data_IF_373460413975
#
_entry.id   IF_373460413975
#
_cell.length_a   1.000
_cell.length_b   1.000
_cell.length_c   1.000
_cell.angle_alpha   90.00
_cell.angle_beta   90.00
_cell.angle_gamma   90.00
#
_symmetry.space_group_name_H-M   'P 1'
#
loop_
_entity.id
_entity.type
_entity.pdbx_description
1 polymer ?
#
# COMPACT_ATOMS: atom_id res chain seq x y z
N UNK A 1 44.84 -4.73 4.65
CA UNK A 1 44.49 -4.76 2.61
C UNK A 1 43.27 -5.95 2.41
N UNK A 2 41.96 -5.26 2.57
CA UNK A 2 41.22 -6.71 2.14
C UNK A 2 41.44 -7.18 0.79
N UNK A 3 41.55 -8.36 0.06
CA UNK A 3 41.67 -8.95 -1.45
C UNK A 3 40.57 -8.31 -1.94
N UNK A 4 40.64 -7.86 -3.15
CA UNK A 4 39.45 -7.94 -3.76
C UNK A 4 39.17 -9.07 -4.56
N UNK A 5 37.93 -9.24 -4.49
CA UNK A 5 37.69 -11.01 -4.82
C UNK A 5 37.48 -10.59 -6.72
N UNK A 6 38.05 -11.72 -7.14
CA UNK A 6 38.17 -11.77 -9.07
C UNK A 6 36.17 -11.56 -9.14
N UNK A 7 35.40 -12.15 -8.53
CA UNK A 7 33.79 -11.71 -8.50
C UNK A 7 33.63 -10.39 -8.41
N UNK A 8 34.21 -9.26 -7.49
CA UNK A 8 34.02 -7.90 -7.11
C UNK A 8 34.52 -7.05 -8.32
N UNK A 9 35.70 -7.74 -9.08
CA UNK A 9 36.49 -7.09 -10.38
C UNK A 9 35.38 -7.45 -11.75
N UNK A 10 34.75 -8.27 -11.82
CA UNK A 10 33.62 -8.52 -12.82
C UNK A 10 32.72 -7.63 -12.52
N UNK A 11 32.19 -7.67 -10.89
CA UNK A 11 31.22 -7.39 -10.93
C UNK A 11 31.10 -5.06 -11.26
N UNK A 12 32.99 -4.50 -10.85
CA UNK A 12 33.08 -3.49 -11.35
C UNK A 12 32.87 -3.37 -13.09
N UNK A 13 33.59 -4.61 -14.02
CA UNK A 13 33.85 -4.43 -15.27
C UNK A 13 32.05 -4.14 -16.10
N UNK A 14 31.24 -4.71 -15.28
CA UNK A 14 30.07 -5.29 -15.64
C UNK A 14 29.32 -3.64 -15.80
N UNK A 15 29.37 -2.60 -14.37
CA UNK A 15 29.07 -1.47 -14.31
C UNK A 15 29.76 -0.38 -15.37
N UNK A 16 30.98 -0.81 -15.41
CA UNK A 16 31.83 -0.04 -16.77
C UNK A 16 30.63 -0.02 -17.93
N UNK A 17 30.82 -1.49 -18.27
CA UNK A 17 30.16 -1.72 -19.81
C UNK A 17 29.33 -1.10 -20.09
N UNK A 18 28.38 -0.43 -18.77
CA UNK A 18 26.52 -0.60 -19.06
C UNK A 18 26.46 1.28 -18.41
N UNK A 19 27.84 1.37 -18.20
CA UNK A 19 27.76 3.39 -17.75
C UNK A 19 27.05 2.92 -16.04
N UNK A 20 27.22 2.56 -15.43
CA UNK A 20 26.60 1.99 -14.33
C UNK A 20 26.53 2.87 -13.34
N UNK A 21 26.48 3.90 -12.10
CA UNK A 21 26.86 4.37 -10.75
C UNK A 21 26.90 3.52 -9.74
N UNK A 22 27.20 2.91 -8.87
CA UNK A 22 26.93 2.44 -7.61
C UNK A 22 27.01 3.53 -6.71
N UNK A 23 25.64 3.99 -6.08
CA UNK A 23 25.44 4.97 -5.04
C UNK A 23 25.32 4.39 -3.61
N UNK A 24 25.13 3.80 -3.47
CA UNK A 24 25.19 3.02 -1.56
C UNK A 24 26.89 2.54 -1.40
N UNK A 25 27.47 3.38 -0.79
CA UNK A 25 28.70 3.57 -0.34
C UNK A 25 28.90 2.82 1.02
N UNK A 26 28.19 3.41 1.92
CA UNK A 26 28.23 2.78 2.97
C UNK A 26 27.43 1.60 3.48
N UNK A 27 27.72 1.12 4.86
CA UNK A 27 27.50 -0.53 5.28
C UNK A 27 25.87 -0.37 5.56
N UNK A 28 25.33 -1.53 4.68
CA UNK A 28 23.76 -1.87 4.63
C UNK A 28 23.76 -2.89 5.67
N UNK A 29 24.59 -3.85 6.04
CA UNK A 29 24.40 -4.97 7.34
C UNK A 29 25.32 -4.43 8.27
N UNK A 30 24.80 -4.46 9.38
CA UNK A 30 25.55 -3.95 10.52
C UNK A 30 26.41 -4.75 11.22
N UNK A 31 25.98 -6.13 11.08
CA UNK A 31 26.94 -6.93 12.08
C UNK A 31 27.99 -7.19 11.72
N UNK A 32 28.10 -6.93 10.13
CA UNK A 32 29.68 -7.39 10.03
C UNK A 32 30.26 -5.89 8.97
N UNK A 33 29.22 -4.87 9.05
CA UNK A 33 29.95 -3.62 8.54
C UNK A 33 29.90 -3.93 6.48
N UNK A 34 29.30 -4.94 6.38
CA UNK A 34 29.50 -5.16 4.81
C UNK A 34 28.32 -4.10 3.89
N UNK A 35 28.85 -4.08 2.32
CA UNK A 35 27.97 -3.50 1.50
C UNK A 35 27.49 -3.95 0.94
N UNK A 36 26.16 -4.66 0.90
CA UNK A 36 25.59 -5.93 0.39
C UNK A 36 24.33 -5.58 -0.15
N UNK A 37 23.60 -4.57 0.03
CA UNK A 37 22.39 -3.74 -0.84
C UNK A 37 22.41 -3.12 -1.65
N UNK A 38 22.86 -2.93 -2.97
CA UNK A 38 23.39 -1.70 -3.65
C UNK A 38 22.09 -1.18 -4.32
N UNK A 39 22.23 0.09 -4.25
CA UNK A 39 21.74 1.13 -5.41
C UNK A 39 22.74 1.58 -6.47
N UNK A 40 21.99 1.09 -8.10
CA UNK A 40 22.74 1.40 -9.16
C UNK A 40 21.75 2.03 -10.30
N UNK A 41 22.72 3.10 -10.30
CA UNK A 41 21.74 3.53 -11.78
C UNK A 41 22.72 4.52 -13.04
N UNK A 42 22.41 4.95 -14.10
CA UNK A 42 23.02 5.21 -14.71
C UNK A 42 22.73 6.70 -15.62
N UNK A 43 21.60 7.51 -13.96
CA UNK A 43 21.57 8.75 -14.08
C UNK A 43 22.64 9.42 -12.79
N UNK A 44 22.35 10.81 -12.66
CA UNK A 44 22.98 11.31 -11.52
C UNK A 44 21.61 11.69 -10.41
N UNK A 45 22.36 11.63 -9.28
CA UNK A 45 21.66 11.71 -8.50
C UNK A 45 21.60 12.58 -7.08
N UNK A 46 20.64 13.18 -6.79
CA UNK A 46 21.21 14.47 -5.87
C UNK A 46 21.48 14.46 -4.16
N UNK A 47 21.37 13.06 -3.98
CA UNK A 47 21.57 12.37 -2.74
C UNK A 47 21.31 11.11 -2.67
N UNK A 48 22.37 10.50 -2.23
CA UNK A 48 22.77 8.89 -1.75
C UNK A 48 23.12 8.88 -0.12
N UNK A 49 22.77 7.67 0.19
CA UNK A 49 23.51 7.32 1.65
C UNK A 49 22.21 6.04 1.78
N UNK A 50 22.96 5.71 3.26
CA UNK A 50 22.25 4.95 4.30
C UNK A 50 21.41 5.18 5.44
N UNK A 51 20.35 4.98 5.62
CA UNK A 51 19.08 4.78 6.96
C UNK A 51 19.03 3.62 7.75
N UNK A 52 19.49 4.14 9.23
CA UNK A 52 18.84 3.03 10.19
C UNK A 52 17.50 2.39 9.69
N UNK A 53 17.49 0.84 10.17
CA UNK A 53 16.25 0.19 10.04
C UNK A 53 16.12 -0.88 11.42
N UNK A 54 14.90 -0.23 11.96
CA UNK A 54 14.77 -0.51 13.16
C UNK A 54 14.40 -1.96 13.96
N UNK A 55 14.15 -3.16 12.63
CA UNK A 55 13.89 -4.30 12.55
C UNK A 55 14.76 -5.17 11.59
N UNK A 56 15.43 -4.67 10.95
CA UNK A 56 16.20 -5.53 10.57
C UNK A 56 17.75 -5.22 10.84
N UNK A 57 18.40 -6.50 10.70
CA UNK A 57 20.15 -6.16 10.93
C UNK A 57 20.97 -5.24 9.20
N UNK A 58 20.08 -5.00 8.08
CA UNK A 58 20.36 -4.46 7.23
C UNK A 58 19.46 -2.98 8.06
N UNK A 59 20.27 -2.42 6.96
CA UNK A 59 20.24 -0.61 7.05
C UNK A 59 19.41 -0.18 5.94
N UNK A 60 18.67 0.91 5.36
CA UNK A 60 18.01 0.84 4.45
C UNK A 60 19.07 1.91 3.47
N UNK A 61 19.16 1.25 2.05
CA UNK A 61 19.67 2.27 1.40
C UNK A 61 18.73 3.34 0.62
N UNK A 62 19.15 4.38 0.88
CA UNK A 62 18.48 5.69 0.03
C UNK A 62 19.22 6.09 -1.09
N UNK A 63 18.50 5.97 -2.55
CA UNK A 63 18.84 7.38 -3.11
C UNK A 63 17.45 8.56 -3.21
N UNK A 64 18.36 9.55 -3.34
CA UNK A 64 17.11 10.45 -4.38
C UNK A 64 17.46 11.20 -5.55
N UNK A 65 16.46 11.07 -6.48
CA UNK A 65 16.54 11.05 -7.96
C UNK A 65 15.09 12.45 -8.44
N UNK A 66 16.11 13.07 -8.90
CA UNK A 66 14.82 14.31 -9.55
C UNK A 66 14.59 13.88 -10.57
N UNK A 67 13.32 13.16 -10.94
CA UNK A 67 12.44 12.97 -11.64
C UNK A 67 11.91 13.82 -12.36
N UNK A 68 11.42 13.99 -13.72
CA UNK A 68 10.98 14.93 -14.58
C UNK A 68 9.29 15.09 -14.12
N UNK A 69 8.39 16.22 -13.44
CA UNK A 69 7.45 16.53 -13.00
C UNK A 69 6.40 15.47 -12.88
N UNK A 70 7.09 14.26 -12.33
CA UNK A 70 5.18 13.73 -12.07
C UNK A 70 5.35 13.52 -10.58
N UNK A 71 4.79 14.66 -10.47
CA UNK A 71 3.78 14.99 -8.92
C UNK A 71 2.45 14.27 -9.06
N UNK A 72 2.11 13.38 -7.73
CA UNK A 72 1.77 12.41 -7.54
C UNK A 72 0.14 13.80 -7.51
N UNK A 73 -1.19 14.12 -8.20
CA UNK A 73 -1.81 15.48 -7.70
C UNK A 73 -2.33 14.91 -6.12
N UNK A 74 -2.58 16.04 -5.29
CA UNK A 74 -2.49 16.25 -4.14
C UNK A 74 -4.26 16.20 -4.03
N UNK A 75 -4.28 14.66 -3.16
CA UNK A 75 -5.56 14.29 -3.18
C UNK A 75 -6.03 15.09 -1.54
N UNK A 76 -6.97 16.33 -2.01
CA UNK A 76 -7.81 17.05 -1.42
C UNK A 76 -9.06 16.60 -0.88
N UNK A 77 -9.48 16.36 0.46
CA UNK A 77 -10.54 15.99 0.65
C UNK A 77 -11.41 17.16 1.22
N UNK A 78 -12.70 17.82 1.07
CA UNK A 78 -13.49 18.64 2.01
C UNK A 78 -14.51 18.05 3.20
N UNK A 79 -13.40 18.45 4.50
CA UNK A 79 -14.43 17.80 6.08
C UNK A 79 -14.75 19.34 6.82
N UNK A 80 -15.61 18.70 7.68
CA UNK A 80 -15.98 19.29 8.77
C UNK A 80 -15.24 18.82 10.11
N UNK A 81 -15.10 20.24 11.14
CA UNK A 81 -13.88 19.11 11.98
C UNK A 81 -15.00 18.94 13.55
N UNK A 82 -15.35 17.85 13.48
CA UNK A 82 -16.17 17.23 14.86
C UNK A 82 -15.47 17.51 15.95
N UNK A 83 -14.24 17.11 16.28
CA UNK A 83 -13.52 16.93 17.33
C UNK A 83 -13.60 18.49 18.27
N UNK A 84 -14.33 19.00 17.80
CA UNK A 84 -14.51 20.84 18.44
C UNK A 84 -15.78 21.03 18.38
N UNK A 85 -16.92 20.43 18.31
CA UNK A 85 -18.07 20.43 18.03
C UNK A 85 -18.61 20.98 19.31
N UNK A 86 -19.23 22.21 19.27
CA UNK A 86 -20.00 22.89 20.27
C UNK A 86 -21.67 22.26 21.09
N UNK A 87 -21.37 21.15 21.46
CA UNK A 87 -23.22 20.40 21.44
C UNK A 87 -24.10 21.47 22.12
N UNK A 88 -23.52 22.43 22.70
CA UNK A 88 -24.42 23.17 24.60
C UNK A 88 -24.85 24.40 23.49
N UNK A 89 -23.96 24.45 22.26
CA UNK A 89 -24.20 25.85 21.81
C UNK A 89 -24.88 25.41 20.43
N UNK A 90 -24.61 24.61 19.58
CA UNK A 90 -25.81 23.85 18.58
C UNK A 90 -27.42 23.51 19.23
N UNK A 91 -27.08 23.12 20.43
CA UNK A 91 -28.47 22.92 21.11
C UNK A 91 -29.30 24.08 21.14
N UNK A 92 -28.75 25.24 21.85
CA UNK A 92 -29.38 26.50 22.09
C UNK A 92 -29.81 27.30 20.69
N UNK A 93 -28.72 26.90 19.83
CA UNK A 93 -29.54 27.50 18.66
C UNK A 93 -30.73 27.17 17.72
N UNK A 94 -30.63 25.67 17.81
CA UNK A 94 -31.92 24.84 17.50
C UNK A 94 -33.11 24.97 17.97
N UNK A 95 -33.03 25.25 19.55
CA UNK A 95 -34.16 25.25 20.50
C UNK A 95 -34.94 26.49 20.39
N UNK A 96 -33.95 27.70 19.76
CA UNK A 96 -34.83 28.87 18.93
C UNK A 96 -35.39 29.14 18.07
N UNK A 97 -35.43 28.35 17.25
CA UNK A 97 -35.93 27.82 15.49
C UNK A 97 -37.12 27.68 15.80
N UNK A 98 -38.33 28.11 14.96
CA UNK A 98 -39.47 27.29 14.76
C UNK A 98 -39.19 26.39 13.97
N UNK A 99 -39.72 25.46 14.91
CA UNK A 99 -39.93 24.29 14.20
C UNK A 99 -41.96 23.53 13.49
N UNK A 100 -42.75 24.58 13.58
CA UNK A 100 -44.00 24.35 13.13
C UNK A 100 -43.73 24.07 11.72
N UNK A 101 -43.43 24.50 11.15
CA UNK A 101 -43.20 23.97 9.44
C UNK A 101 -42.86 22.67 9.21
N UNK A 102 -42.05 21.99 10.09
CA UNK A 102 -41.48 20.47 9.95
C UNK A 102 -43.10 19.75 10.64
N UNK A 103 -43.55 20.73 11.78
CA UNK A 103 -44.91 19.38 12.43
C UNK A 103 -45.86 19.85 11.60
N UNK A 104 -46.32 20.88 10.79
CA UNK A 104 -47.21 20.98 10.25
C UNK A 104 -47.56 20.97 8.69
N UNK A 105 -46.12 20.53 8.27
CA UNK A 105 -45.93 19.52 6.61
C UNK A 105 -46.54 17.78 6.60
N UNK A 106 -47.47 17.69 5.51
CA UNK A 106 -48.25 16.52 5.53
C UNK A 106 -46.65 15.40 4.73
N UNK A 107 -46.27 16.51 4.00
CA UNK A 107 -44.86 16.14 2.82
C UNK A 107 -43.75 15.94 3.81
N UNK A 108 -43.34 14.73 3.65
CA UNK A 108 -41.76 14.40 4.27
C UNK A 108 -40.64 15.34 3.62
N UNK A 109 -41.20 15.35 1.95
CA UNK A 109 -40.01 15.84 1.58
C UNK A 109 -39.74 17.69 1.50
N UNK A 110 -41.22 18.23 2.27
CA UNK A 110 -40.79 19.43 2.41
C UNK A 110 -40.10 19.70 3.82
N UNK A 111 -40.40 18.85 5.12
CA UNK A 111 -40.27 18.51 6.64
C UNK A 111 -38.92 18.25 6.18
N UNK A 112 -37.95 17.72 5.47
CA UNK A 112 -36.60 17.11 5.53
C UNK A 112 -35.61 18.59 4.53
N UNK A 113 -36.59 18.95 3.61
CA UNK A 113 -36.04 20.27 2.75
C UNK A 113 -35.76 21.63 3.90
N UNK A 114 -37.18 21.73 5.16
CA UNK A 114 -37.23 23.00 5.75
C UNK A 114 -36.13 22.27 7.26
N UNK A 115 -36.05 21.07 7.64
CA UNK A 115 -34.68 21.15 8.78
C UNK A 115 -33.68 20.74 7.97
N UNK A 116 -33.10 20.53 6.71
CA UNK A 116 -31.91 21.36 6.14
C UNK A 116 -31.56 22.36 5.90
N UNK A 117 -32.39 23.46 5.80
CA UNK A 117 -33.22 24.99 5.69
C UNK A 117 -32.20 25.69 6.72
N UNK A 118 -32.90 24.87 7.81
CA UNK A 118 -32.39 25.23 9.19
C UNK A 118 -31.31 24.99 10.02
N UNK A 119 -30.86 23.56 9.46
CA UNK A 119 -29.37 23.16 10.25
C UNK A 119 -28.56 23.46 9.56
N UNK A 120 -28.17 23.27 8.46
CA UNK A 120 -27.07 23.23 7.84
C UNK A 120 -26.26 24.79 8.11
N UNK A 121 -26.95 26.12 8.06
CA UNK A 121 -26.54 27.55 8.49
C UNK A 121 -25.54 27.30 9.41
N UNK A 122 -26.30 26.69 10.41
CA UNK A 122 -26.20 26.29 11.92
C UNK A 122 -24.75 25.69 12.10
N UNK A 123 -24.67 24.67 11.29
CA UNK A 123 -23.39 23.77 10.76
C UNK A 123 -22.29 24.27 10.54
N UNK A 124 -22.85 25.01 9.07
CA UNK A 124 -21.48 25.86 8.60
C UNK A 124 -20.66 26.94 9.54
N UNK A 125 -21.50 27.31 10.47
CA UNK A 125 -21.09 28.50 11.47
C UNK A 125 -20.51 27.99 12.22
N UNK A 126 -20.82 26.33 13.34
CA UNK A 126 -20.11 26.18 14.28
C UNK A 126 -18.90 24.71 13.58
N UNK A 127 -19.55 24.91 12.04
CA UNK A 127 -18.17 23.20 11.68
C UNK A 127 -17.84 23.89 10.29
N UNK A 128 -17.13 24.94 10.19
CA UNK A 128 -17.04 25.67 8.59
C UNK A 128 -15.85 24.29 8.04
N UNK A 129 -16.64 24.17 6.62
CA UNK A 129 -16.35 22.90 6.14
C UNK A 129 -14.78 23.82 5.71
N UNK A 130 -13.76 22.76 5.85
CA UNK A 130 -12.20 22.83 5.15
C UNK A 130 -11.48 21.95 4.30
N UNK A 131 -10.71 22.48 3.46
CA UNK A 131 -9.88 21.72 2.51
C UNK A 131 -8.74 21.55 3.33
N UNK A 132 -8.57 19.93 2.94
CA UNK A 132 -7.61 19.20 3.76
C UNK A 132 -6.73 18.40 3.00
N UNK A 133 -5.66 18.16 2.82
CA UNK A 133 -4.85 17.63 1.96
C UNK A 133 -4.06 16.27 2.78
N UNK A 134 -4.83 15.37 1.88
CA UNK A 134 -4.57 13.69 2.37
C UNK A 134 -3.35 13.67 2.01
N UNK A 135 -2.75 13.07 2.82
CA UNK A 135 -0.86 13.10 2.60
C UNK A 135 -0.49 11.36 2.08
N UNK A 136 -1.83 10.35 2.69
CA UNK A 136 -1.79 9.23 2.22
C UNK A 136 -2.94 8.47 2.42
N UNK A 137 -3.48 8.12 1.32
CA UNK A 137 -4.78 7.85 1.15
C UNK A 137 -4.77 6.52 1.40
N UNK A 138 -3.87 5.89 1.09
CA UNK A 138 -3.73 4.23 1.86
C UNK A 138 -3.23 4.09 3.54
N UNK A 139 -3.30 5.03 4.07
CA UNK A 139 -2.30 4.57 5.85
C UNK A 139 -3.66 4.11 6.35
N UNK A 140 -3.52 3.11 6.72
CA UNK A 140 -4.47 2.41 8.05
C UNK A 140 -5.09 3.11 8.87
N UNK A 141 -6.37 3.00 8.59
CA UNK A 141 -6.89 4.07 10.00
C UNK A 141 -6.29 3.48 11.11
N UNK A 142 -5.73 4.59 12.06
CA UNK A 142 -5.62 4.90 13.64
C UNK A 142 -6.64 5.84 14.32
N UNK A 143 -6.75 5.22 15.61
CA UNK A 143 -7.46 5.99 16.67
C UNK A 143 -6.98 6.37 17.41
N UNK A 144 -7.10 7.74 17.84
CA UNK A 144 -6.36 8.49 18.94
C UNK A 144 -5.46 8.03 19.94
N UNK A 145 -5.68 7.07 20.62
CA UNK A 145 -4.92 5.87 21.11
C UNK A 145 -3.91 5.31 20.54
N UNK A 146 -4.17 4.80 19.47
CA UNK A 146 -3.02 4.13 18.89
C UNK A 146 -2.09 5.59 18.20
N UNK A 147 -2.77 6.40 17.79
CA UNK A 147 -1.84 7.51 17.56
C UNK A 147 -0.87 8.06 18.59
N UNK A 148 -1.49 8.21 19.95
CA UNK A 148 -0.79 8.36 21.39
C UNK A 148 0.36 7.64 21.43
N UNK A 149 0.59 6.30 21.64
CA UNK A 149 1.49 5.03 21.76
C UNK A 149 2.42 5.29 20.13
N UNK A 150 2.16 5.40 18.82
CA UNK A 150 3.06 6.27 17.85
C UNK A 150 3.67 7.22 18.67
N UNK A 151 3.52 8.38 18.81
CA UNK A 151 3.73 9.63 19.73
C UNK A 151 5.01 9.30 20.72
N UNK A 152 4.84 8.02 21.85
CA UNK A 152 5.21 7.45 23.06
C UNK A 152 6.50 6.72 22.09
N UNK A 153 6.10 6.25 21.42
CA UNK A 153 7.44 5.21 20.49
C UNK A 153 8.44 6.09 20.24
N UNK A 154 7.80 7.31 19.05
CA UNK A 154 8.75 8.40 18.88
C UNK A 154 9.73 9.01 19.78
N UNK A 155 9.07 9.51 21.02
CA UNK A 155 9.86 10.18 22.17
C UNK A 155 10.57 8.90 22.31
N UNK A 156 10.64 7.71 23.19
CA UNK A 156 11.59 6.84 23.50
C UNK A 156 12.92 6.14 22.37
N UNK A 157 12.29 6.46 21.23
CA UNK A 157 14.01 6.43 20.37
C UNK A 157 14.54 7.91 20.24
N UNK A 158 14.48 9.01 20.51
CA UNK A 158 14.99 10.19 20.01
C UNK A 158 15.65 9.86 21.16
N UNK A 159 15.00 9.74 22.87
CA UNK A 159 15.77 9.62 24.27
C UNK A 159 17.00 8.67 24.22
N UNK A 160 16.86 7.50 23.19
CA UNK A 160 17.87 6.52 23.42
C UNK A 160 17.05 5.62 24.14
N UNK A 161 15.88 5.29 24.44
CA UNK A 161 15.46 4.29 25.40
C UNK A 161 15.14 2.66 24.59
N UNK A 162 16.28 2.37 24.55
CA UNK A 162 16.00 1.19 23.38
C UNK A 162 14.80 0.20 23.93
N UNK A 163 14.53 -0.44 25.01
CA UNK A 163 14.13 -1.54 25.48
C UNK A 163 12.45 -0.71 25.45
N UNK A 164 12.28 0.16 26.23
CA UNK A 164 11.16 1.05 25.70
C UNK A 164 10.31 1.25 24.55
N UNK A 165 11.32 2.06 23.78
CA UNK A 165 11.15 1.52 22.39
C UNK A 165 10.48 0.25 21.84
N UNK A 166 11.52 -0.79 22.12
CA UNK A 166 11.07 -2.14 21.84
C UNK A 166 9.65 -2.48 22.15
N UNK A 167 9.37 -1.94 23.42
CA UNK A 167 7.95 -2.38 24.30
C UNK A 167 6.95 -1.61 23.37
N UNK A 168 7.33 -0.28 23.22
CA UNK A 168 6.16 0.12 22.56
C UNK A 168 5.72 -0.18 20.85
N UNK A 169 7.26 -0.18 20.36
CA UNK A 169 6.68 -0.50 19.14
C UNK A 169 5.81 -2.09 18.88
N UNK A 170 6.01 -2.48 19.76
CA UNK A 170 5.32 -4.10 19.63
C UNK A 170 3.76 -4.07 20.17
N UNK A 171 3.46 -2.62 20.52
CA UNK A 171 2.19 -2.25 21.04
C UNK A 171 1.65 -1.65 19.79
N UNK A 172 2.33 -0.17 19.44
CA UNK A 172 1.88 0.15 18.41
C UNK A 172 1.11 -0.91 16.96
N UNK A 173 2.31 -1.75 16.57
CA UNK A 173 1.63 -2.78 15.57
C UNK A 173 0.56 -3.51 15.77
N UNK A 174 0.98 -4.04 17.05
CA UNK A 174 -0.25 -4.78 17.71
C UNK A 174 -1.85 -3.91 17.28
N UNK A 175 -1.75 -2.44 17.75
CA UNK A 175 -2.88 -1.23 18.03
C UNK A 175 -3.48 -1.36 16.36
N UNK A 176 -2.37 -1.06 15.56
CA UNK A 176 -2.81 -0.62 14.10
C UNK A 176 -3.35 -1.88 13.66
N UNK A 177 -3.08 -3.48 13.77
CA UNK A 177 -3.59 -4.25 13.03
C UNK A 177 -5.36 -4.55 14.02
N UNK A 178 -5.12 -4.16 15.60
CA UNK A 178 -6.68 -3.97 15.74
C UNK A 178 -7.46 -2.88 15.39
N UNK A 179 -7.08 -1.85 15.18
CA UNK A 179 -7.36 -0.57 14.71
C UNK A 179 -8.12 -0.62 12.71
N UNK A 180 -7.29 -1.63 12.19
CA UNK A 180 -7.15 -1.49 10.82
C UNK A 180 -8.30 -3.29 10.84
N UNK A 181 -8.19 -4.07 11.84
CA UNK A 181 -9.54 -5.02 11.72
C UNK A 181 -10.92 -4.32 12.00
N UNK A 182 -11.15 -3.73 12.96
CA UNK A 182 -12.11 -3.03 13.51
C UNK A 182 -13.04 -2.22 12.37
N UNK A 183 -12.16 -1.29 11.94
CA UNK A 183 -12.37 -0.43 10.72
C UNK A 183 -13.14 -1.22 9.52
N UNK A 184 -12.37 -2.40 9.29
CA UNK A 184 -12.86 -3.19 7.51
C UNK A 184 -14.19 -3.85 8.45
N UNK A 185 -14.45 -4.66 9.89
CA UNK A 185 -15.39 -4.94 10.43
C UNK A 185 -16.71 -4.03 10.25
N UNK A 186 -16.33 -2.66 10.41
CA UNK A 186 -17.51 -1.70 10.33
C UNK A 186 -18.11 -1.47 8.55
N UNK A 187 -16.73 -1.47 8.38
CA UNK A 187 -16.97 -1.01 6.58
C UNK A 187 -18.17 -2.39 6.24
N UNK A 188 -17.62 -3.43 6.38
CA UNK A 188 -18.47 -4.97 5.91
C UNK A 188 -19.88 -4.84 6.55
N UNK A 189 -20.10 -4.53 8.31
CA UNK A 189 -21.28 -4.27 8.55
C UNK A 189 -22.27 -3.53 7.98
N UNK A 190 -21.67 -1.89 7.26
CA UNK A 190 -22.37 -0.61 7.09
C UNK A 190 -22.69 -1.26 5.40
N UNK A 191 -21.81 -2.21 4.93
CA UNK A 191 -21.95 -2.18 3.05
C UNK A 191 -22.98 -3.32 3.00
N UNK A 192 -23.14 -4.01 4.20
CA UNK A 192 -24.24 -5.27 3.94
C UNK A 192 -23.54 -6.53 3.26
N UNK A 193 -24.07 -7.91 2.89
CA UNK A 193 -23.80 -8.72 1.69
C UNK A 193 -23.15 -7.74 0.33
N UNK A 194 -23.72 -7.43 -0.03
CA UNK A 194 -23.49 -6.80 -1.85
C UNK A 194 -22.79 -6.03 -1.96
N UNK A 195 -22.11 -5.41 -0.61
CA UNK A 195 -21.02 -4.46 -0.32
C UNK A 195 -20.01 -4.81 -0.03
N UNK A 196 -19.79 -6.23 0.48
CA UNK A 196 -18.62 -6.80 1.00
C UNK A 196 -17.37 -7.17 0.53
N UNK A 197 -17.50 -7.27 -0.42
CA UNK A 197 -16.11 -7.48 -1.85
C UNK A 197 -15.78 -6.25 -2.10
N UNK A 198 -16.50 -5.27 -2.47
CA UNK A 198 -15.88 -4.25 -2.64
C UNK A 198 -14.94 -3.29 -1.04
N UNK A 199 -15.26 -3.82 -0.29
CA UNK A 199 -14.22 -3.21 1.41
C UNK A 199 -13.42 -4.11 1.49
N UNK A 200 -13.67 -5.38 1.11
CA UNK A 200 -12.28 -6.09 1.00
C UNK A 200 -11.17 -6.04 -0.07
N UNK A 201 -11.42 -5.53 -1.22
CA UNK A 201 -10.95 -5.62 -2.41
C UNK A 201 -9.72 -4.79 -2.37
N UNK A 202 -9.81 -4.02 -1.25
CA UNK A 202 -8.34 -2.84 -1.52
C UNK A 202 -7.40 -3.55 -0.61
N UNK A 203 -7.80 -4.32 0.29
CA UNK A 203 -6.72 -5.60 0.62
C UNK A 203 -6.18 -6.50 0.36
N UNK A 204 -6.46 -7.51 -0.34
CA UNK A 204 -6.83 -8.32 -1.65
C UNK A 204 -6.28 -8.37 -2.67
N UNK A 205 -7.07 -7.41 -3.86
CA UNK A 205 -6.67 -6.93 -4.87
C UNK A 205 -5.05 -6.13 -4.87
N UNK A 206 -4.33 -6.47 -6.10
CA UNK A 206 -2.74 -6.32 -6.02
C UNK A 206 -3.11 -5.11 -6.45
N UNK A 207 -2.07 -4.00 -5.71
CA UNK A 207 -2.01 -2.75 -6.06
C UNK A 207 -2.49 -2.07 -7.83
N UNK A 208 -3.27 -1.82 -8.21
CA UNK A 208 -3.15 -1.62 -9.20
C UNK A 208 -2.39 -0.67 -10.10
N UNK A 209 -1.78 -1.33 -11.09
CA UNK A 209 -0.24 -0.77 -11.63
C UNK A 209 -1.19 0.53 -12.46
N UNK A 210 -0.85 1.49 -12.58
CA UNK A 210 -1.55 2.74 -13.30
C UNK A 210 -0.97 2.49 -14.51
N UNK A 211 -0.75 1.21 -15.36
CA UNK A 211 -0.26 0.83 -16.49
C UNK A 211 -1.78 0.87 -16.76
N UNK A 212 -2.04 1.74 -17.73
CA UNK A 212 -3.09 1.80 -18.96
C UNK A 212 -3.16 0.41 -19.46
N UNK A 213 -4.66 0.05 -19.14
CA UNK A 213 -4.70 -1.51 -19.80
C UNK A 213 -4.18 -1.23 -21.74
N UNK A 214 -3.35 -1.82 -22.04
CA UNK A 214 -3.05 -1.28 -23.76
C UNK A 214 -4.39 -1.41 -24.64
N UNK A 215 -4.72 -0.64 -25.11
CA UNK A 215 -5.93 -0.38 -26.19
C UNK A 215 -5.76 -1.96 -27.12
N UNK A 216 -5.85 -2.84 -26.46
CA UNK A 216 -5.99 -3.90 -27.23
C UNK A 216 -7.65 -4.69 -27.50
N UNK A 217 -8.04 -4.87 -28.17
CA UNK A 217 -9.82 -5.09 -28.27
C UNK A 217 -9.54 -7.10 -28.06
N UNK A 218 -10.75 -7.65 -27.78
CA UNK A 218 -10.23 -9.26 -27.23
C UNK A 218 -9.56 -10.07 -28.53
N UNK A 219 -9.93 -9.77 -29.78
CA UNK A 219 -9.47 -10.06 -30.86
C UNK A 219 -8.52 -9.99 -31.14
N UNK A 220 -7.61 -8.92 -30.74
CA UNK A 220 -5.95 -8.24 -30.69
C UNK A 220 -5.25 -9.17 -29.79
N UNK A 221 -5.65 -9.24 -28.82
CA UNK A 221 -5.16 -9.96 -28.05
C UNK A 221 -5.06 -11.47 -28.37
N UNK A 222 -6.28 -12.15 -28.54
CA UNK A 222 -6.45 -13.18 -29.27
C UNK A 222 -5.71 -13.56 -30.49
N UNK A 223 -5.32 -12.96 -31.84
CA UNK A 223 -4.34 -12.64 -32.46
C UNK A 223 -2.91 -12.81 -31.91
N UNK A 224 -2.83 -12.20 -31.51
CA UNK A 224 -1.19 -11.75 -30.06
C UNK A 224 -0.66 -12.99 -30.01
N UNK A 225 -1.72 -13.79 -28.69
CA UNK A 225 -1.84 -14.94 -28.02
C UNK A 225 -1.61 -16.43 -29.06
N UNK A 226 -2.11 -16.27 -29.95
CA UNK A 226 -2.37 -17.36 -31.21
C UNK A 226 -0.92 -17.18 -31.97
N UNK A 227 -0.38 -15.96 -32.25
CA UNK A 227 0.91 -15.54 -33.17
C UNK A 227 2.16 -15.60 -32.15
N UNK A 228 2.07 -16.12 -31.21
CA UNK A 228 3.31 -15.67 -30.49
C UNK A 228 3.56 -17.05 -30.58
N UNK A 229 2.69 -18.08 -30.50
CA UNK A 229 3.52 -19.52 -30.16
C UNK A 229 4.01 -20.01 -32.26
N UNK A 230 3.27 -19.43 -32.83
CA UNK A 230 3.91 -19.73 -34.20
C UNK A 230 5.20 -19.13 -34.64
N UNK A 231 5.40 -17.52 -33.74
CA UNK A 231 6.47 -16.93 -34.09
C UNK A 231 7.39 -17.22 -33.36
N UNK A 232 7.40 -17.55 -32.08
CA UNK A 232 8.65 -18.08 -31.62
C UNK A 232 9.36 -19.22 -31.89
N UNK A 233 8.01 -20.17 -32.03
CA UNK A 233 8.94 -21.38 -33.20
C UNK A 233 9.48 -21.22 -34.49
N UNK A 234 9.35 -20.42 -34.98
CA UNK A 234 9.93 -20.31 -36.08
C UNK A 234 11.40 -19.12 -35.94
N UNK A 235 11.49 -18.56 -34.68
CA UNK A 235 13.08 -18.01 -34.01
C UNK A 235 13.43 -19.08 -33.79
N UNK A 236 13.21 -19.55 -33.10
CA UNK A 236 14.02 -21.03 -32.49
C UNK A 236 14.48 -21.66 -33.58
N UNK A 237 13.66 -22.02 -34.58
CA UNK A 237 14.16 -23.09 -35.80
C UNK A 237 15.12 -22.53 -36.75
N UNK A 238 14.68 -20.91 -36.95
CA UNK A 238 15.62 -19.75 -37.33
C UNK A 238 17.55 -19.87 -36.94
N UNK A 239 17.45 -19.60 -35.48
CA UNK A 239 18.73 -19.86 -34.46
C UNK A 239 19.61 -20.98 -34.53
N UNK A 240 19.28 -22.19 -35.05
CA UNK A 240 20.11 -23.12 -34.97
C UNK A 240 20.28 -24.11 -33.81
N UNK A 241 20.79 -24.92 -33.64
CA UNK A 241 21.59 -25.55 -32.79
C UNK A 241 22.14 -24.84 -31.05
N UNK A 242 22.61 -23.52 -31.79
CA UNK A 242 23.25 -22.51 -30.08
C UNK A 242 22.32 -21.73 -30.11
N UNK A 243 21.68 -21.61 -29.03
CA UNK A 243 20.93 -20.46 -29.12
C UNK A 243 22.23 -19.70 -27.75
N UNK A 244 22.64 -18.36 -27.55
CA UNK A 244 22.94 -18.19 -26.27
C UNK A 244 22.33 -18.12 -25.13
N UNK A 245 22.77 -18.66 -23.98
CA UNK A 245 22.63 -19.18 -22.89
C UNK A 245 21.73 -18.09 -22.35
N UNK A 246 20.12 -17.37 -22.04
CA UNK A 246 19.76 -16.53 -21.52
C UNK A 246 19.87 -17.80 -20.13
N UNK A 247 20.64 -17.30 -19.28
CA UNK A 247 20.49 -18.15 -17.94
C UNK A 247 20.04 -19.25 -17.40
N UNK A 248 20.90 -20.23 -16.47
CA UNK A 248 20.04 -21.32 -16.39
C UNK A 248 18.89 -21.77 -16.42
N UNK A 249 17.92 -22.27 -17.65
CA UNK A 249 16.85 -22.83 -17.61
C UNK A 249 16.36 -23.50 -15.98
N UNK A 250 16.28 -23.12 -14.62
CA UNK A 250 15.84 -23.83 -14.21
C UNK A 250 14.67 -24.46 -14.49
N UNK A 251 14.96 -25.35 -15.35
CA UNK A 251 13.70 -26.59 -15.64
C UNK A 251 12.97 -27.18 -14.40
N UNK A 252 12.04 -26.40 -13.70
CA UNK A 252 11.31 -27.61 -12.58
C UNK A 252 10.97 -29.05 -13.72
N UNK A 253 11.73 -29.76 -13.68
CA UNK A 253 11.71 -30.73 -14.44
C UNK A 253 10.27 -32.01 -13.38
N UNK A 254 10.35 -31.95 -12.39
CA UNK A 254 9.66 -32.09 -11.30
C UNK A 254 7.63 -31.81 -11.58
N UNK A 255 7.89 -30.44 -12.39
CA UNK A 255 6.15 -30.39 -12.30
C UNK A 255 5.42 -31.41 -13.41
N UNK A 256 5.00 -32.31 -13.10
CA UNK A 256 4.12 -33.22 -13.39
C UNK A 256 2.43 -33.16 -13.05
N UNK A 257 1.54 -32.86 -14.22
CA UNK A 257 0.26 -32.90 -14.28
C UNK A 257 0.03 -34.19 -14.05
N UNK A 258 -0.67 -34.51 -12.59
CA UNK A 258 -1.09 -35.36 -12.82
C UNK A 258 -2.92 -35.70 -12.67
N UNK A 259 -3.61 -36.30 -13.45
CA UNK A 259 -5.00 -36.49 -13.15
C UNK A 259 -5.38 -36.78 -11.80
N UNK A 260 -6.35 -35.72 -10.97
CA UNK A 260 -6.86 -35.79 -10.07
C UNK A 260 -8.39 -36.07 -10.24
N UNK A 261 -8.56 -37.19 -9.47
CA UNK A 261 -9.90 -37.69 -9.05
C UNK A 261 -10.99 -37.21 -8.40
N UNK A 262 -12.54 -36.42 -8.42
CA UNK A 262 -13.00 -35.64 -7.14
C UNK A 262 -12.92 -36.57 -6.44
N UNK A 263 -12.00 -37.20 -5.19
CA UNK A 263 -12.20 -38.17 -4.16
C UNK A 263 -10.66 -37.60 -3.69
N UNK A 264 -9.67 -37.36 -4.96
CA UNK A 264 -8.62 -36.67 -4.57
C UNK A 264 -9.30 -34.86 -4.11
N UNK A 265 -9.81 -34.45 -4.95
CA UNK A 265 -10.17 -32.79 -4.88
C UNK A 265 -10.80 -32.96 -3.43
N UNK A 266 -11.51 -33.36 -3.01
CA UNK A 266 -12.46 -33.70 -1.58
C UNK A 266 -11.61 -33.71 -0.56
N UNK A 267 -10.47 -35.26 -0.24
CA UNK A 267 -9.51 -34.88 0.30
C UNK A 267 -8.46 -33.32 0.35
N UNK A 268 -8.03 -33.34 -0.20
CA UNK A 268 -7.25 -32.20 -0.11
C UNK A 268 -8.02 -30.80 0.22
N UNK A 269 -9.51 -30.91 -0.34
CA UNK A 269 -9.98 -29.71 0.49
C UNK A 269 -10.49 -29.82 1.71
N UNK A 270 -11.04 -31.11 1.94
CA UNK A 270 -10.96 -31.57 3.94
C UNK A 270 -10.13 -31.74 4.53
N UNK A 271 -8.96 -31.41 4.04
CA UNK A 271 -7.69 -31.13 4.81
C UNK A 271 -7.77 -29.84 5.16
N UNK A 272 -7.68 -28.70 3.80
CA UNK A 272 -7.70 -27.40 4.31
C UNK A 272 -8.47 -26.88 5.66
N UNK A 273 -8.26 -27.70 6.79
CA UNK A 273 -9.22 -27.26 8.00
C UNK A 273 -8.95 -25.57 8.12
N UNK A 274 -10.24 -24.89 8.83
CA UNK A 274 -10.18 -23.85 8.94
C UNK A 274 -9.56 -23.58 9.95
N UNK A 275 -8.36 -22.52 10.31
CA UNK A 275 -7.41 -22.06 11.06
C UNK A 275 -9.18 -21.70 12.09
N UNK A 276 -9.88 -22.65 13.35
CA UNK A 276 -10.52 -21.92 14.44
C UNK A 276 -9.55 -20.88 15.11
N UNK A 277 -10.04 -19.80 15.42
CA UNK A 277 -8.99 -19.35 16.44
C UNK A 277 -9.31 -19.78 18.25
N UNK A 278 -8.01 -19.82 18.52
CA UNK A 278 -8.16 -19.46 20.13
C UNK A 278 -7.97 -18.13 20.42
#
# INVERSE_FOLDING_TARGET
MKTDSAAAEQFRQLLRGYSLQQHTTEPTFRASGSIIDIIITNQSVDRAGVVHCDYSPHNWSRVLLSVSDQRPQPCTIATRCWSRFDADEANRQLTEMDWTPVYASDSPEEQWDYLLAVTRPILDILLPERRVRVRNPVAPPVTDATKELMAQRRAALRDGHIDTYKQLNRQVRSAIGRDTREELERRVDRAGSSGLWRSVQPIVAPKRSDRSTPAADADELNRFFVEVGPRTARQVTAAGPELPTRLPRVSTGDFQVTPICPDDLRRVVGRMRSSKRE
#
